data_IF_032874541866
#
_entry.id   IF_032874541866
#
_cell.length_a   1.000
_cell.length_b   1.000
_cell.length_c   1.000
_cell.angle_alpha   90.00
_cell.angle_beta   90.00
_cell.angle_gamma   90.00
#
_symmetry.space_group_name_H-M   'P 1'
#
loop_
_entity.id
_entity.type
_entity.pdbx_description
1 polymer ?
#
# COMPACT_ATOMS: atom_id res chain seq x y z
N UNK A 1 53.65 14.25 27.32
CA UNK A 1 53.04 14.65 26.23
C UNK A 1 53.19 16.74 25.83
N UNK A 2 54.04 16.27 24.81
CA UNK A 2 54.41 18.05 24.20
C UNK A 2 53.45 18.30 23.31
N UNK A 3 53.60 19.92 23.40
CA UNK A 3 52.25 20.39 22.29
C UNK A 3 52.85 19.76 21.07
N UNK A 4 54.01 19.50 20.47
CA UNK A 4 54.37 19.16 19.23
C UNK A 4 53.63 17.27 19.02
N UNK A 5 53.49 16.47 20.28
CA UNK A 5 52.92 15.28 19.81
C UNK A 5 50.99 15.06 19.65
N UNK A 6 50.71 16.48 20.34
CA UNK A 6 49.49 16.57 19.98
C UNK A 6 49.34 17.39 18.42
N UNK A 7 49.48 18.37 17.68
CA UNK A 7 49.69 18.22 16.44
C UNK A 7 50.08 17.79 15.22
N UNK A 8 51.07 16.60 15.87
CA UNK A 8 51.31 15.62 14.65
C UNK A 8 49.76 14.44 14.69
N UNK A 9 48.75 14.74 16.00
CA UNK A 9 47.89 13.25 16.04
C UNK A 9 46.66 14.01 15.43
N UNK A 10 46.68 15.42 14.94
CA UNK A 10 45.76 16.07 13.99
C UNK A 10 46.05 16.42 12.18
N UNK A 11 47.22 15.87 11.82
CA UNK A 11 47.52 16.45 10.70
C UNK A 11 46.98 15.11 9.94
N UNK A 12 46.81 13.81 9.88
CA UNK A 12 46.37 12.91 8.84
C UNK A 12 44.89 12.61 9.22
N UNK A 13 44.18 13.04 8.23
CA UNK A 13 42.56 12.37 8.29
C UNK A 13 41.63 13.62 8.12
N UNK A 14 41.58 14.57 8.01
CA UNK A 14 40.96 15.95 7.42
C UNK A 14 40.12 15.74 6.30
N UNK A 15 40.92 14.69 5.63
CA UNK A 15 40.20 14.37 4.38
C UNK A 15 39.63 12.90 4.41
N UNK A 16 39.79 11.98 5.10
CA UNK A 16 39.12 11.04 5.45
C UNK A 16 37.89 10.85 6.16
N UNK A 17 37.82 11.79 7.39
CA UNK A 17 36.98 12.54 8.33
C UNK A 17 36.02 13.33 7.38
N UNK A 18 36.24 14.33 6.36
CA UNK A 18 35.64 15.30 5.19
C UNK A 18 34.81 14.25 4.50
N UNK A 19 35.76 12.56 4.11
CA UNK A 19 34.86 12.19 3.06
C UNK A 19 33.95 10.97 3.83
N UNK A 20 34.18 10.46 4.65
CA UNK A 20 32.91 10.01 6.02
C UNK A 20 31.82 10.69 6.09
N UNK A 21 32.52 12.26 6.28
CA UNK A 21 30.78 13.11 6.66
C UNK A 21 30.27 13.59 5.25
N UNK A 22 31.28 13.64 4.64
CA UNK A 22 30.55 13.72 3.26
C UNK A 22 29.73 12.00 2.60
N UNK A 23 30.16 11.40 3.23
CA UNK A 23 30.01 10.10 2.94
C UNK A 23 28.59 9.72 3.97
N UNK A 24 28.13 10.55 4.99
CA UNK A 24 27.06 10.69 5.93
C UNK A 24 26.02 11.27 4.77
N UNK A 25 25.33 10.06 4.28
CA UNK A 25 23.81 10.79 3.76
C UNK A 25 23.31 12.08 4.80
N UNK A 26 23.04 13.22 4.58
CA UNK A 26 22.52 14.04 5.43
C UNK A 26 21.46 13.50 5.85
N UNK A 27 20.55 12.99 6.84
CA UNK A 27 19.74 11.93 6.68
C UNK A 27 18.46 14.03 7.04
N UNK A 28 17.77 13.71 5.46
CA UNK A 28 16.67 14.90 5.17
C UNK A 28 15.76 14.55 5.32
N UNK A 29 15.33 14.99 6.84
CA UNK A 29 13.87 14.92 7.61
C UNK A 29 12.93 15.65 6.29
N UNK A 30 12.33 15.11 5.56
CA UNK A 30 11.32 15.80 4.80
C UNK A 30 10.38 16.22 5.20
N UNK A 31 9.42 17.68 5.05
CA UNK A 31 8.62 17.64 5.57
C UNK A 31 7.33 16.96 5.09
N UNK A 32 6.50 16.11 6.59
CA UNK A 32 5.69 15.20 6.54
C UNK A 32 4.34 15.73 6.28
N UNK A 33 3.51 15.50 5.56
CA UNK A 33 2.09 16.04 5.13
C UNK A 33 1.19 15.42 5.79
N UNK A 34 0.07 16.01 6.49
CA UNK A 34 -1.40 15.00 6.87
C UNK A 34 -2.37 15.54 5.79
N UNK A 35 -1.87 14.60 5.10
CA UNK A 35 -3.18 14.42 3.49
C UNK A 35 -4.45 14.18 4.40
N UNK A 36 -5.05 13.88 5.27
CA UNK A 36 -6.21 13.33 5.94
C UNK A 36 -6.93 15.40 6.00
N UNK A 37 -5.89 16.12 6.34
CA UNK A 37 -6.22 17.46 6.62
C UNK A 37 -6.10 18.20 4.94
N UNK A 38 -5.00 18.12 4.10
CA UNK A 38 -4.55 18.72 3.06
C UNK A 38 -5.62 18.46 1.94
N UNK A 39 -6.21 17.46 1.85
CA UNK A 39 -7.16 17.31 0.92
C UNK A 39 -8.89 17.45 1.29
N UNK A 40 -9.42 17.78 -0.21
CA UNK A 40 -11.03 17.36 0.24
C UNK A 40 -11.36 16.20 0.33
N UNK A 41 -12.39 15.84 0.39
CA UNK A 41 -13.09 14.23 0.24
C UNK A 41 -12.81 14.02 -1.20
N UNK A 42 -13.22 14.44 -2.28
CA UNK A 42 -13.35 14.07 -3.37
C UNK A 42 -12.00 13.40 -3.82
N UNK A 43 -10.93 14.66 -3.40
CA UNK A 43 -9.58 14.99 -3.95
C UNK A 43 -9.15 13.48 -3.48
N UNK A 44 -9.66 13.32 -1.97
CA UNK A 44 -8.89 12.14 -1.29
C UNK A 44 -8.99 10.91 -1.57
N UNK A 45 -10.56 10.60 -2.27
CA UNK A 45 -11.25 9.30 -2.34
C UNK A 45 -10.25 8.99 -3.78
N UNK A 46 -10.24 10.27 -4.86
CA UNK A 46 -9.70 10.04 -6.36
C UNK A 46 -8.33 9.95 -5.74
N UNK A 47 -7.46 10.07 -4.77
CA UNK A 47 -6.20 9.65 -4.65
C UNK A 47 -5.91 8.12 -4.02
N UNK A 48 -6.75 7.98 -3.25
CA UNK A 48 -6.60 6.63 -2.38
C UNK A 48 -7.52 5.69 -2.78
N UNK A 49 -8.60 5.95 -3.43
CA UNK A 49 -9.84 4.87 -3.58
C UNK A 49 -10.64 4.56 -2.88
N UNK A 50 -10.28 5.12 -1.65
CA UNK A 50 -11.17 5.05 -0.90
C UNK A 50 -11.40 6.60 0.35
N UNK A 51 -12.96 6.88 0.95
CA UNK A 51 -12.80 7.93 1.34
C UNK A 51 -12.24 7.81 3.06
N UNK A 52 -12.05 8.87 3.39
CA UNK A 52 -11.49 9.34 4.97
C UNK A 52 -12.23 8.39 5.89
N UNK A 53 -13.79 8.37 5.84
CA UNK A 53 -14.10 7.33 7.08
C UNK A 53 -13.46 6.41 6.95
N UNK A 54 -13.70 5.62 5.98
CA UNK A 54 -13.09 3.85 5.66
C UNK A 54 -11.46 4.25 5.61
N UNK A 55 -10.81 4.74 5.52
CA UNK A 55 -9.75 5.43 6.17
C UNK A 55 -9.18 5.43 7.52
N UNK A 56 -10.03 6.05 8.24
CA UNK A 56 -10.29 6.17 9.67
C UNK A 56 -10.67 4.86 10.34
N UNK A 57 -11.90 4.21 9.94
CA UNK A 57 -11.85 3.18 10.76
C UNK A 57 -10.64 1.94 10.39
N UNK A 58 -10.12 1.65 9.25
CA UNK A 58 -8.81 1.12 8.89
C UNK A 58 -7.92 1.32 9.99
N UNK A 59 -7.48 2.72 9.84
CA UNK A 59 -6.51 2.78 11.03
C UNK A 59 -6.60 2.26 12.58
N UNK A 60 -7.81 2.62 12.94
CA UNK A 60 -8.24 2.13 14.44
C UNK A 60 -8.18 0.61 14.59
N UNK A 61 -8.42 -0.38 13.58
CA UNK A 61 -8.30 -1.40 13.43
C UNK A 61 -6.99 -1.99 13.22
N UNK A 62 -6.14 -1.33 12.66
CA UNK A 62 -4.91 -1.48 12.17
C UNK A 62 -3.90 -1.03 13.32
N UNK A 63 -4.22 0.32 13.87
CA UNK A 63 -3.25 1.02 14.81
C UNK A 63 -2.82 0.26 16.00
N UNK A 64 -3.32 -1.10 16.48
CA UNK A 64 -2.46 -2.22 17.60
C UNK A 64 -1.43 -2.75 17.30
N UNK A 65 -1.36 -3.06 15.15
CA UNK A 65 -0.68 -3.97 14.91
C UNK A 65 0.44 -3.23 14.31
N UNK A 66 -0.03 -1.68 14.11
CA UNK A 66 1.08 -1.10 13.11
C UNK A 66 1.96 -0.04 14.38
N UNK A 67 1.72 -0.05 15.55
CA UNK A 67 2.60 0.80 16.40
C UNK A 67 3.91 -0.38 17.22
N UNK A 68 5.12 0.26 16.70
CA UNK A 68 6.38 -0.20 17.67
C UNK A 68 6.07 0.03 19.11
N UNK A 69 6.97 -0.97 19.66
CA UNK A 69 7.33 -0.81 21.10
C UNK A 69 8.71 -0.32 20.99
N UNK A 70 9.59 0.38 19.71
CA UNK A 70 10.85 1.00 19.79
C UNK A 70 10.53 2.39 19.52
N UNK A 71 10.30 3.37 20.39
CA UNK A 71 9.99 5.13 20.37
C UNK A 71 11.34 5.63 19.75
N UNK A 72 11.76 5.41 18.43
CA UNK A 72 12.71 6.19 17.85
C UNK A 72 11.93 7.76 17.51
N UNK A 73 12.39 8.86 17.50
CA UNK A 73 11.47 10.19 17.62
C UNK A 73 11.60 10.38 16.24
N UNK A 74 11.45 10.00 15.17
CA UNK A 74 10.84 9.31 13.81
C UNK A 74 10.58 8.67 12.97
N UNK A 75 9.26 7.77 13.95
CA UNK A 75 8.51 6.60 13.85
C UNK A 75 7.32 7.61 12.98
N UNK A 76 6.80 6.58 11.25
CA UNK A 76 5.47 7.29 10.76
C UNK A 76 4.55 6.73 11.79
N UNK A 77 3.07 7.87 12.03
CA UNK A 77 2.11 7.53 12.41
C UNK A 77 1.48 6.47 11.55
N UNK A 78 0.58 5.74 12.21
CA UNK A 78 -0.28 4.85 11.43
C UNK A 78 -1.40 5.45 10.61
N UNK A 79 -1.79 6.22 10.74
CA UNK A 79 -2.03 6.82 9.82
C UNK A 79 -1.60 7.33 8.60
N UNK A 80 -0.05 7.83 8.66
CA UNK A 80 0.99 8.14 7.37
C UNK A 80 1.20 6.85 6.38
N UNK A 81 1.49 5.64 7.39
CA UNK A 81 1.86 4.46 6.98
C UNK A 81 -0.02 3.60 6.01
N UNK A 82 -0.54 3.85 6.68
CA UNK A 82 -1.89 3.44 5.76
C UNK A 82 -1.91 4.20 4.54
N UNK A 83 -1.73 5.07 5.10
CA UNK A 83 -2.37 6.17 3.57
C UNK A 83 -0.98 6.08 1.95
N UNK A 84 0.44 5.91 3.02
CA UNK A 84 1.54 5.63 2.00
C UNK A 84 0.93 4.07 1.05
N UNK A 85 0.67 3.17 1.90
CA UNK A 85 0.34 2.26 1.76
C UNK A 85 -1.07 1.99 0.61
N UNK A 86 -2.04 2.71 0.90
CA UNK A 86 -3.43 2.89 -0.17
C UNK A 86 -2.99 3.52 -1.07
N UNK A 87 -1.88 4.64 -1.17
CA UNK A 87 -1.57 5.51 -2.11
C UNK A 87 -0.84 4.37 -3.21
N UNK A 88 -0.09 3.19 -2.84
CA UNK A 88 0.60 2.40 -3.24
C UNK A 88 -0.39 1.52 -4.44
N UNK A 89 -1.34 1.06 -3.37
CA UNK A 89 -2.65 0.52 -4.44
C UNK A 89 -3.36 1.19 -5.47
N UNK A 90 -3.33 2.49 -4.72
CA UNK A 90 -4.29 3.38 -5.71
C UNK A 90 -3.69 3.24 -7.59
N UNK A 91 -2.14 3.19 -7.05
CA UNK A 91 -2.04 3.95 -8.47
C UNK A 91 -0.82 2.66 -9.20
N UNK A 92 -0.38 1.55 -8.18
CA UNK A 92 0.74 0.72 -8.96
C UNK A 92 2.16 1.28 -8.73
N UNK A 93 2.28 2.27 -8.46
CA UNK A 93 3.63 2.79 -8.51
C UNK A 93 5.12 2.40 -7.60
N UNK A 94 6.34 3.02 -8.02
CA UNK A 94 7.57 2.47 -7.37
C UNK A 94 7.50 3.15 -6.06
N UNK A 95 7.93 1.81 -5.10
CA UNK A 95 8.62 2.33 -3.64
C UNK A 95 9.35 3.50 -3.78
N UNK A 96 10.41 3.90 -4.93
CA UNK A 96 10.49 5.45 -4.32
C UNK A 96 9.44 6.76 -4.79
N UNK A 97 8.99 6.33 -5.50
CA UNK A 97 7.83 7.55 -4.95
C UNK A 97 6.83 7.35 -4.29
N UNK A 98 6.58 6.57 -3.54
CA UNK A 98 5.66 6.11 -2.52
C UNK A 98 7.19 6.60 -1.25
N UNK A 99 8.21 6.64 -1.56
CA UNK A 99 9.23 7.26 -0.67
C UNK A 99 8.94 8.59 -0.52
N UNK A 100 8.94 9.37 -1.66
CA UNK A 100 9.14 10.50 -1.93
C UNK A 100 7.59 11.21 -1.54
N UNK A 101 6.97 10.34 -1.43
CA UNK A 101 5.45 10.99 -0.78
C UNK A 101 5.45 10.69 0.51
N UNK A 102 5.53 9.74 1.33
CA UNK A 102 5.85 9.69 2.47
C UNK A 102 7.04 10.46 3.37
N UNK A 103 7.87 11.32 2.23
CA UNK A 103 8.84 11.73 3.15
C UNK A 103 9.75 11.08 3.42
N UNK A 104 10.09 9.58 3.20
CA UNK A 104 10.97 8.40 3.60
C UNK A 104 11.95 8.01 2.77
N UNK A 105 12.73 7.28 3.01
CA UNK A 105 13.81 5.99 2.13
C UNK A 105 12.99 5.52 1.76
N UNK A 106 12.84 5.16 0.61
CA UNK A 106 12.64 3.81 -0.63
C UNK A 106 12.13 2.28 0.38
N UNK A 107 13.49 2.03 0.87
CA UNK A 107 13.55 0.95 1.64
C UNK A 107 12.51 0.71 2.87
N UNK A 108 12.01 2.18 3.37
CA UNK A 108 11.52 2.26 4.51
C UNK A 108 9.77 2.45 4.09
N UNK A 109 9.80 2.75 2.91
CA UNK A 109 8.52 2.65 2.22
C UNK A 109 7.83 0.88 2.23
N UNK A 110 8.60 0.52 1.16
CA UNK A 110 8.80 -0.89 0.92
C UNK A 110 8.13 -1.54 2.17
N UNK A 111 9.21 -1.64 3.29
CA UNK A 111 9.35 -2.40 4.60
C UNK A 111 7.60 -1.83 5.48
N UNK A 112 7.07 -0.75 5.35
CA UNK A 112 6.11 -0.44 5.61
C UNK A 112 4.42 -0.52 4.96
N UNK A 113 4.63 -0.92 3.51
CA UNK A 113 3.54 -0.91 2.39
C UNK A 113 3.83 -2.78 2.99
N UNK A 114 4.75 -3.70 3.21
CA UNK A 114 4.76 -5.07 3.45
C UNK A 114 3.87 -5.08 5.06
N UNK A 115 4.03 -4.44 5.73
CA UNK A 115 3.72 -4.44 7.27
C UNK A 115 1.73 -4.22 7.04
N UNK A 116 1.73 -3.02 6.52
CA UNK A 116 0.74 -3.01 6.55
C UNK A 116 -0.57 -3.62 5.56
N UNK A 117 0.10 -4.25 4.16
CA UNK A 117 -0.40 -5.48 3.79
C UNK A 117 -0.86 -6.38 4.62
N UNK A 118 0.28 -6.94 5.37
CA UNK A 118 0.08 -8.21 6.50
C UNK A 118 -0.71 -7.87 7.54
N UNK A 119 -0.76 -7.01 7.79
CA UNK A 119 -1.96 -6.70 8.98
C UNK A 119 -3.31 -6.06 8.46
N UNK A 120 -3.42 -5.80 6.88
CA UNK A 120 -4.60 -6.11 6.35
C UNK A 120 -5.42 -7.42 5.93
N UNK A 121 -4.33 -8.34 5.51
CA UNK A 121 -4.40 -9.73 5.36
C UNK A 121 -4.85 -10.21 6.58
N UNK A 122 -4.16 -10.07 7.46
CA UNK A 122 -4.88 -10.62 8.93
C UNK A 122 -6.23 -10.49 9.05
N UNK A 123 -6.72 -9.62 8.62
CA UNK A 123 -8.36 -9.07 9.17
C UNK A 123 -9.23 -9.85 7.67
N UNK A 124 -8.62 -10.78 6.97
CA UNK A 124 -9.26 -11.64 5.85
C UNK A 124 -10.56 -12.46 6.40
N UNK A 125 -10.39 -13.14 7.42
CA UNK A 125 -11.41 -14.06 8.24
C UNK A 125 -12.55 -13.60 8.57
N UNK A 126 -12.41 -11.70 9.00
CA UNK A 126 -13.53 -11.02 9.33
C UNK A 126 -14.53 -10.56 8.26
N UNK A 127 -13.34 -9.58 6.63
CA UNK A 127 -14.52 -9.55 5.81
C UNK A 127 -14.83 -10.72 4.57
N UNK A 128 -14.23 -11.51 4.11
CA UNK A 128 -13.89 -12.52 3.43
C UNK A 128 -14.47 -13.96 3.39
N UNK A 129 -15.79 -14.16 3.40
CA UNK A 129 -16.10 -15.22 3.56
C UNK A 129 -16.46 -16.07 2.28
N UNK A 130 -16.26 -17.64 2.18
CA UNK A 130 -16.57 -18.10 1.30
C UNK A 130 -18.05 -19.21 1.53
N UNK A 131 -19.04 -19.09 0.62
CA UNK A 131 -20.22 -19.89 0.50
C UNK A 131 -19.96 -21.40 1.58
N UNK A 132 -20.66 -21.86 2.43
CA UNK A 132 -20.64 -23.17 2.81
C UNK A 132 -20.58 -24.37 1.89
N UNK A 133 -20.63 -25.69 1.99
CA UNK A 133 -21.28 -26.49 0.78
C UNK A 133 -22.42 -26.40 0.76
N UNK A 134 -23.83 -26.20 1.41
CA UNK A 134 -24.67 -25.87 1.73
C UNK A 134 -25.56 -24.86 1.18
N UNK A 135 -24.79 -23.76 0.69
CA UNK A 135 -24.98 -22.67 0.13
C UNK A 135 -24.43 -22.33 -1.16
N UNK A 136 -22.87 -23.28 -2.01
CA UNK A 136 -22.90 -23.30 -3.12
C UNK A 136 -23.61 -23.09 -4.20
N UNK A 137 -24.60 -24.33 -4.28
CA UNK A 137 -26.13 -23.96 -5.13
C UNK A 137 -26.64 -22.91 -5.45
N UNK A 138 -26.89 -22.60 -4.26
CA UNK A 138 -27.94 -21.16 -4.08
C UNK A 138 -27.05 -19.70 -4.58
N UNK A 139 -26.00 -19.48 -4.48
CA UNK A 139 -24.55 -18.62 -4.70
C UNK A 139 -24.41 -19.08 -6.43
N UNK A 140 -24.46 -19.80 -6.98
CA UNK A 140 -24.03 -20.63 -8.26
C UNK A 140 -25.52 -20.44 -9.39
N UNK A 141 -26.36 -20.64 -8.43
CA UNK A 141 -28.30 -20.42 -9.18
C UNK A 141 -28.00 -18.86 -8.87
N UNK A 142 -28.02 -18.14 -8.13
CA UNK A 142 -27.86 -16.50 -8.18
C UNK A 142 -27.35 -15.67 -9.25
N UNK A 143 -25.97 -16.29 -9.56
CA UNK A 143 -25.29 -15.70 -10.35
C UNK A 143 -25.54 -16.51 -11.98
N UNK A 144 -26.44 -17.38 -11.96
CA UNK A 144 -26.99 -17.73 -13.64
C UNK A 144 -28.05 -17.11 -13.62
N UNK A 145 -29.07 -16.71 -12.50
CA UNK A 145 -29.73 -15.65 -12.62
C UNK A 145 -29.75 -14.39 -13.18
N UNK A 146 -29.09 -13.85 -12.71
CA UNK A 146 -28.45 -12.13 -13.03
C UNK A 146 -27.64 -12.20 -14.00
N UNK A 147 -26.30 -13.08 -14.30
CA UNK A 147 -25.58 -12.98 -15.43
C UNK A 147 -25.34 -13.95 -16.20
N UNK A 148 -25.97 -15.25 -16.30
CA UNK A 148 -26.14 -16.57 -16.89
C UNK A 148 -24.70 -17.01 -17.10
N UNK A 149 -24.00 -16.60 -15.48
CA UNK A 149 -22.54 -17.46 -15.31
C UNK A 149 -22.75 -18.57 -14.40
N UNK A 150 -22.64 -20.20 -15.00
CA UNK A 150 -22.63 -21.18 -13.99
C UNK A 150 -21.45 -21.37 -13.53
N UNK A 151 -21.52 -21.75 -12.06
CA UNK A 151 -20.78 -22.37 -11.19
C UNK A 151 -20.17 -21.67 -10.67
N UNK A 152 -20.35 -19.86 -10.55
CA UNK A 152 -19.70 -19.30 -9.62
C UNK A 152 -19.82 -19.41 -8.67
N UNK A 153 -18.68 -19.39 -7.61
CA UNK A 153 -19.19 -19.39 -6.02
C UNK A 153 -18.82 -18.00 -5.10
N UNK A 154 -18.16 -16.70 -6.23
CA UNK A 154 -17.45 -15.67 -5.91
C UNK A 154 -17.15 -14.92 -6.85
N UNK A 155 -16.94 -13.29 -6.86
CA UNK A 155 -16.58 -12.84 -7.50
C UNK A 155 -15.46 -11.53 -6.79
N UNK A 156 -14.27 -11.31 -7.52
CA UNK A 156 -13.54 -10.19 -7.00
C UNK A 156 -13.12 -9.40 -8.05
N UNK A 157 -14.06 -7.94 -8.11
CA UNK A 157 -13.92 -7.25 -9.78
C UNK A 157 -14.18 -7.80 -10.63
N UNK A 158 -14.43 -6.99 -11.26
CA UNK A 158 -14.76 -7.45 -13.08
C UNK A 158 -13.95 -6.59 -14.03
N UNK A 159 -12.86 -7.83 -14.92
CA UNK A 159 -11.76 -7.59 -16.06
C UNK A 159 -13.02 -7.77 -16.86
N UNK A 160 -13.22 -6.80 -18.15
CA UNK A 160 -13.81 -6.91 -19.04
C UNK A 160 -12.98 -8.35 -20.27
N UNK A 161 -13.14 -9.15 -20.19
CA UNK A 161 -12.37 -9.80 -21.15
C UNK A 161 -13.23 -9.77 -22.63
N UNK A 162 -12.11 -9.21 -23.46
CA UNK A 162 -13.08 -8.95 -24.92
C UNK A 162 -12.90 -10.56 -25.52
N UNK A 163 -14.20 -11.00 -26.44
CA UNK A 163 -14.58 -11.93 -26.84
C UNK A 163 -14.69 -12.07 -28.53
N UNK A 164 -14.11 -12.96 -29.32
CA UNK A 164 -14.84 -12.81 -30.31
C UNK A 164 -15.91 -13.29 -30.56
N UNK A 165 -16.75 -12.66 -31.61
CA UNK A 165 -18.39 -12.85 -31.36
C UNK A 165 -18.01 -14.93 -32.38
N UNK A 166 -19.34 -15.45 -32.00
CA UNK A 166 -18.97 -16.77 -33.14
C UNK A 166 -20.24 -16.76 -33.83
N UNK A 167 -20.33 -15.13 -34.40
CA UNK A 167 -21.53 -14.92 -34.91
C UNK A 167 -20.55 -14.07 -36.42
N UNK A 168 -21.02 -14.78 -37.73
CA UNK A 168 -20.56 -13.68 -38.59
C UNK A 168 -20.76 -12.42 -38.79
N UNK A 169 -21.07 -11.63 -38.17
CA UNK A 169 -21.61 -10.03 -37.82
C UNK A 169 -20.70 -9.43 -36.87
N UNK A 170 -19.87 -8.44 -37.24
CA UNK A 170 -18.61 -7.72 -35.93
C UNK A 170 -19.22 -7.09 -34.93
N UNK A 171 -19.54 -7.64 -34.32
CA UNK A 171 -20.18 -7.18 -33.20
C UNK A 171 -19.34 -7.56 -32.34
N UNK A 172 -18.16 -6.88 -31.01
CA UNK A 172 -17.28 -7.11 -30.26
C UNK A 172 -18.19 -7.09 -29.46
N UNK A 173 -18.30 -8.75 -28.95
CA UNK A 173 -18.90 -8.95 -27.28
C UNK A 173 -18.19 -8.99 -26.48
N UNK A 174 -18.81 -7.91 -24.98
CA UNK A 174 -17.55 -8.28 -24.05
C UNK A 174 -18.43 -8.94 -23.02
N UNK A 175 -17.75 -10.11 -22.45
CA UNK A 175 -17.99 -10.96 -21.11
C UNK A 175 -17.63 -10.00 -20.14
N UNK A 176 -18.03 -9.19 -19.29
CA UNK A 176 -17.71 -9.26 -17.63
C UNK A 176 -17.48 -10.43 -17.02
N UNK A 177 -16.20 -11.10 -17.37
CA UNK A 177 -15.75 -11.73 -16.05
C UNK A 177 -14.96 -10.83 -15.29
N UNK A 178 -15.97 -11.08 -14.15
CA UNK A 178 -15.47 -11.96 -12.89
C UNK A 178 -14.19 -11.88 -12.59
N UNK A 179 -13.17 -11.93 -12.06
CA UNK A 179 -11.74 -12.15 -11.69
C UNK A 179 -12.85 -13.44 -10.59
N UNK A 180 -13.12 -14.98 -11.05
CA UNK A 180 -13.57 -16.05 -10.10
C UNK A 180 -12.36 -16.68 -9.53
N UNK A 181 -12.73 -15.82 -8.17
CA UNK A 181 -11.49 -17.51 -7.60
C UNK A 181 -12.34 -18.39 -7.32
N UNK A 182 -11.87 -19.22 -8.36
CA UNK A 182 -12.05 -20.84 -8.73
C UNK A 182 -12.10 -21.46 -6.85
#
# INVERSE_FOLDING_TARGET
>A
MDLQELEELFEDDDEEIIYFLNNFRTYNVRERKNYMLEFDENEFSFRFRFPKNTVRQLVQELGPVLHHVNLMYHELDATAQVLITLRFYATGSFYIVMGDFGGIHKTTAGRIIKRVTDAIVSLRPQYVKFPNIEDIDNVQLSFYRFARFPKVIGAIDCTHIPIKSPGKYESKMFIKCAILIV
#
